data_IF_815666643681
#
_entry.id   IF_815666643681
#
_cell.length_a   1.000
_cell.length_b   1.000
_cell.length_c   1.000
_cell.angle_alpha   90.00
_cell.angle_beta   90.00
_cell.angle_gamma   90.00
#
_symmetry.space_group_name_H-M   'P 1'
#
loop_
_entity.id
_entity.type
_entity.pdbx_description
1 polymer ?
#
# COMPACT_ATOMS: atom_id res chain seq x y z
N UNK A 1 -11.10 -18.14 -24.46
CA UNK A 1 -10.68 -16.88 -23.11
C UNK A 1 -11.24 -15.67 -23.41
N UNK A 2 -12.33 -15.24 -22.12
CA UNK A 2 -12.42 -14.23 -21.59
C UNK A 2 -11.78 -13.08 -21.59
N UNK A 3 -12.11 -11.85 -22.26
CA UNK A 3 -11.64 -10.68 -23.03
C UNK A 3 -10.12 -10.30 -21.84
N UNK A 4 -10.46 -10.53 -20.61
CA UNK A 4 -9.14 -10.02 -19.72
C UNK A 4 -8.65 -11.26 -18.71
N UNK A 5 -8.73 -12.68 -19.04
CA UNK A 5 -8.12 -13.39 -18.54
C UNK A 5 -6.69 -13.37 -18.78
N UNK A 6 -5.46 -12.69 -19.51
CA UNK A 6 -4.60 -12.49 -19.47
C UNK A 6 -4.05 -11.51 -17.62
N UNK A 7 -4.89 -11.06 -17.30
CA UNK A 7 -4.96 -10.54 -15.82
C UNK A 7 -4.54 -10.49 -14.92
N UNK A 8 -4.99 -12.10 -15.30
CA UNK A 8 -5.36 -13.07 -13.84
C UNK A 8 -3.71 -13.89 -13.51
N UNK A 9 -3.39 -13.31 -12.23
CA UNK A 9 -2.07 -13.80 -11.78
C UNK A 9 -2.43 -14.78 -10.72
N UNK A 10 -1.38 -15.69 -10.04
CA UNK A 10 -1.30 -16.42 -8.89
C UNK A 10 -1.69 -16.05 -7.37
N UNK A 11 -0.51 -14.68 -7.37
CA UNK A 11 -0.85 -14.09 -6.18
C UNK A 11 -2.18 -13.59 -5.62
N UNK A 12 -2.49 -12.60 -6.53
CA UNK A 12 -3.98 -12.18 -6.75
C UNK A 12 -5.30 -12.52 -6.78
N UNK A 13 -5.06 -14.37 -6.79
CA UNK A 13 -6.18 -14.80 -6.26
C UNK A 13 -6.33 -15.53 -4.66
N UNK A 14 -5.49 -14.40 -4.07
CA UNK A 14 -5.50 -14.91 -2.44
C UNK A 14 -7.03 -13.86 -1.62
N UNK A 15 -7.55 -14.25 -1.42
CA UNK A 15 -9.05 -13.68 -0.60
C UNK A 15 -9.03 -12.86 0.43
N UNK A 16 -7.57 -12.57 0.92
CA UNK A 16 -7.42 -11.78 1.91
C UNK A 16 -7.23 -9.81 1.06
N UNK A 17 -6.31 -10.11 0.24
CA UNK A 17 -6.32 -8.94 -0.57
C UNK A 17 -7.96 -8.44 -1.61
N UNK A 18 -9.10 -9.33 -1.12
CA UNK A 18 -10.28 -8.87 -1.85
C UNK A 18 -10.48 -7.22 -1.12
N UNK A 19 -9.81 -5.87 -0.97
CA UNK A 19 -9.98 -4.63 -0.46
C UNK A 19 -9.43 -3.60 -1.81
N UNK A 20 -9.06 -2.65 -0.72
CA UNK A 20 -8.26 -1.46 -2.14
C UNK A 20 -7.32 -1.25 -1.35
N UNK A 21 -6.09 -0.69 -2.29
CA UNK A 21 -4.61 0.14 -1.52
C UNK A 21 -5.36 1.81 -1.92
N UNK A 22 -4.92 2.47 -1.71
CA UNK A 22 -5.26 3.81 -1.51
C UNK A 22 -3.96 4.63 -1.45
N UNK A 23 -3.84 5.55 -2.39
CA UNK A 23 -2.82 6.81 -2.31
C UNK A 23 -3.66 7.77 -2.73
N UNK A 24 -3.55 8.86 -1.97
CA UNK A 24 -3.93 10.47 -1.97
C UNK A 24 -2.53 11.29 -2.51
N UNK A 25 -2.64 12.03 -3.54
CA UNK A 25 -1.94 13.14 -3.93
C UNK A 25 -2.64 15.00 -3.44
N UNK A 26 -1.71 15.67 -3.24
CA UNK A 26 -2.73 17.02 -3.09
C UNK A 26 -1.93 18.14 -4.08
N UNK A 27 -2.50 18.68 -4.61
CA UNK A 27 -1.96 19.61 -5.39
C UNK A 27 -2.71 21.04 -5.52
N UNK A 28 -2.10 22.47 -5.60
CA UNK A 28 -2.41 23.82 -5.36
C UNK A 28 -3.30 23.51 -6.51
N UNK A 29 -4.27 24.41 -6.67
CA UNK A 29 -5.21 24.91 -7.70
C UNK A 29 -5.01 26.63 -7.77
N UNK A 30 -4.92 27.52 -8.65
CA UNK A 30 -4.79 29.03 -9.05
C UNK A 30 -6.71 29.22 -8.72
N UNK A 31 -6.56 30.62 -7.76
CA UNK A 31 -7.82 30.52 -7.73
C UNK A 31 -8.59 29.88 -6.65
N UNK A 32 -9.06 30.81 -5.17
CA UNK A 32 -10.02 29.76 -4.15
C UNK A 32 -11.14 29.40 -5.06
N UNK A 33 -11.71 30.02 -5.72
CA UNK A 33 -13.34 30.06 -6.28
C UNK A 33 -13.39 30.66 -7.74
N UNK A 34 -12.42 30.33 -8.38
CA UNK A 34 -12.82 30.29 -9.99
C UNK A 34 -13.09 28.96 -10.72
N UNK A 35 -15.21 28.90 -10.46
CA UNK A 35 -15.74 27.91 -10.89
C UNK A 35 -15.47 27.58 -12.45
N UNK A 36 -14.56 28.45 -13.27
CA UNK A 36 -14.21 28.20 -14.94
C UNK A 36 -12.86 26.99 -15.02
N UNK A 37 -11.65 27.43 -13.77
CA UNK A 37 -10.69 26.98 -13.35
C UNK A 37 -11.13 25.39 -13.47
N UNK A 38 -12.43 25.29 -12.18
CA UNK A 38 -12.58 24.00 -11.40
C UNK A 38 -12.84 23.20 -12.57
N UNK A 39 -14.07 24.08 -13.72
CA UNK A 39 -14.56 22.70 -14.77
C UNK A 39 -12.99 22.42 -15.70
N UNK A 40 -12.50 23.18 -15.90
CA UNK A 40 -11.72 23.20 -16.95
C UNK A 40 -10.86 21.51 -16.32
N UNK A 41 -10.03 22.18 -14.93
CA UNK A 41 -9.58 20.63 -14.03
C UNK A 41 -9.92 19.55 -14.64
N UNK A 42 -11.54 19.32 -14.08
CA UNK A 42 -12.31 18.23 -14.49
C UNK A 42 -12.44 17.92 -15.75
N UNK A 43 -12.64 18.51 -16.52
CA UNK A 43 -12.55 17.95 -17.93
C UNK A 43 -11.03 17.54 -18.55
N UNK A 44 -9.64 18.24 -17.85
CA UNK A 44 -8.66 17.57 -18.62
C UNK A 44 -8.55 16.19 -18.07
N UNK A 45 -8.98 15.65 -16.45
CA UNK A 45 -8.67 15.11 -15.58
C UNK A 45 -9.78 13.96 -16.41
N UNK A 46 -11.06 14.06 -16.63
CA UNK A 46 -11.58 13.42 -17.85
C UNK A 46 -10.89 12.60 -19.23
N UNK A 47 -10.18 13.41 -19.45
CA UNK A 47 -9.90 13.31 -20.65
C UNK A 47 -8.67 12.43 -20.32
N UNK A 48 -7.87 12.73 -19.54
CA UNK A 48 -6.62 11.99 -19.55
C UNK A 48 -6.87 10.91 -18.92
N UNK A 49 -8.18 10.05 -18.46
CA UNK A 49 -8.55 9.38 -17.28
C UNK A 49 -9.16 8.23 -19.16
N UNK A 50 -9.54 8.96 -20.04
CA UNK A 50 -10.13 8.23 -20.71
C UNK A 50 -9.24 7.65 -21.56
N UNK A 51 -8.26 8.46 -22.17
CA UNK A 51 -6.57 7.94 -22.42
C UNK A 51 -6.67 7.11 -22.06
N UNK A 52 -6.20 7.01 -20.79
CA UNK A 52 -5.64 5.93 -20.14
C UNK A 52 -6.91 4.72 -20.17
N UNK A 53 -8.00 4.62 -20.16
CA UNK A 53 -8.60 3.61 -19.95
C UNK A 53 -8.42 3.16 -21.41
N UNK A 54 -8.38 3.96 -22.95
CA UNK A 54 -8.10 3.43 -24.21
C UNK A 54 -6.65 2.41 -24.61
N UNK A 55 -6.01 2.86 -23.75
CA UNK A 55 -4.87 2.01 -24.07
C UNK A 55 -4.48 0.82 -22.84
N UNK A 56 -5.15 0.66 -21.54
CA UNK A 56 -5.31 -0.10 -20.76
C UNK A 56 -7.00 0.09 -20.39
N UNK A 57 -7.31 -0.96 -21.24
CA UNK A 57 -9.28 -1.28 -21.11
C UNK A 57 -9.74 -1.73 -19.93
N UNK A 58 -8.64 -2.69 -19.39
CA UNK A 58 -9.05 -3.65 -18.25
C UNK A 58 -9.29 -2.85 -16.95
N UNK A 59 -8.13 -1.67 -16.90
CA UNK A 59 -9.03 -0.98 -15.70
C UNK A 59 -10.07 -0.19 -15.62
N UNK A 60 -11.32 -0.37 -16.52
CA UNK A 60 -12.35 0.02 -16.78
C UNK A 60 -13.07 -1.14 -16.34
N UNK A 61 -12.54 -2.52 -16.02
CA UNK A 61 -13.09 -3.84 -15.86
C UNK A 61 -13.59 -3.93 -14.05
N UNK A 62 -14.78 -4.57 -14.09
CA UNK A 62 -14.95 -4.98 -12.65
C UNK A 62 -14.73 -6.23 -12.40
N UNK A 63 -14.25 -6.43 -11.24
CA UNK A 63 -13.55 -7.34 -10.32
C UNK A 63 -15.18 -7.79 -9.77
N UNK A 64 -14.75 -9.46 -9.93
CA UNK A 64 -15.63 -10.58 -9.87
C UNK A 64 -14.79 -11.95 -8.77
N UNK A 65 -15.74 -12.74 -8.31
CA UNK A 65 -15.49 -13.52 -7.22
C UNK A 65 -16.10 -14.80 -8.14
N UNK A 66 -15.94 -15.25 -8.82
CA UNK A 66 -16.49 -16.59 -9.08
C UNK A 66 -16.37 -17.55 -8.46
N UNK A 67 -17.57 -18.41 -7.76
CA UNK A 67 -17.74 -19.37 -7.06
C UNK A 67 -17.23 -20.56 -8.21
N UNK A 68 -15.92 -21.88 -7.88
CA UNK A 68 -15.95 -22.59 -8.67
C UNK A 68 -17.23 -24.17 -8.47
N UNK A 69 -18.36 -23.85 -8.06
CA UNK A 69 -18.90 -24.60 -7.85
C UNK A 69 -18.83 -25.17 -6.70
N UNK A 70 -17.91 -26.03 -6.52
CA UNK A 70 -17.70 -27.06 -5.06
C UNK A 70 -17.14 -27.38 -4.02
N UNK A 71 -17.53 -27.51 -2.88
CA UNK A 71 -16.39 -27.57 -1.39
C UNK A 71 -14.93 -27.47 -1.82
N UNK A 72 -14.68 -28.16 -2.60
CA UNK A 72 -12.88 -28.59 -2.70
C UNK A 72 -12.47 -27.57 -4.08
N UNK A 73 -13.22 -26.59 -4.49
CA UNK A 73 -12.34 -25.74 -5.50
C UNK A 73 -12.46 -24.14 -5.19
N UNK A 74 -11.21 -23.24 -4.61
CA UNK A 74 -11.53 -21.71 -3.98
C UNK A 74 -12.12 -21.14 -5.44
N UNK A 75 -12.61 -20.00 -4.67
CA UNK A 75 -13.28 -19.07 -5.39
C UNK A 75 -12.56 -18.60 -6.05
N UNK A 76 -12.45 -17.70 -7.22
CA UNK A 76 -11.39 -17.14 -7.63
C UNK A 76 -11.27 -15.57 -8.46
N UNK A 77 -10.67 -14.86 -8.25
CA UNK A 77 -10.80 -13.42 -8.60
C UNK A 77 -10.73 -12.76 -10.24
N UNK A 78 -11.87 -12.49 -11.08
CA UNK A 78 -11.60 -12.17 -12.12
C UNK A 78 -12.03 -10.86 -13.01
N UNK A 79 -11.66 -10.97 -14.00
CA UNK A 79 -12.29 -8.99 -13.95
C UNK A 79 -13.41 -9.81 -15.27
N UNK A 80 -14.21 -8.78 -15.11
CA UNK A 80 -15.01 -8.81 -16.32
C UNK A 80 -15.32 -7.24 -17.03
N UNK A 81 -15.80 -6.97 -18.35
CA UNK A 81 -16.57 -5.81 -18.43
C UNK A 81 -17.45 -5.33 -17.39
N UNK A 82 -17.43 -3.79 -17.33
CA UNK A 82 -18.89 -3.14 -16.93
C UNK A 82 -19.44 -1.80 -17.63
N UNK A 83 -20.75 -1.98 -17.56
CA UNK A 83 -21.24 -1.30 -18.49
C UNK A 83 -21.25 0.52 -17.89
N UNK A 84 -21.09 0.64 -16.62
CA UNK A 84 -20.94 1.56 -16.03
C UNK A 84 -19.57 2.74 -16.62
N UNK A 85 -19.04 1.43 -16.74
CA UNK A 85 -17.80 2.14 -17.20
C UNK A 85 -16.80 2.02 -18.66
N UNK A 86 -17.70 1.49 -19.33
CA UNK A 86 -17.56 0.93 -20.75
C UNK A 86 -17.78 2.20 -21.75
N UNK A 87 -17.41 2.33 -22.76
CA UNK A 87 -17.69 3.31 -24.08
C UNK A 87 -19.29 2.96 -23.56
N UNK A 88 -19.83 4.60 -23.49
CA UNK A 88 -19.33 5.97 -23.74
C UNK A 88 -19.00 6.80 -22.81
N UNK A 89 -18.92 5.81 -21.58
CA UNK A 89 -18.96 6.97 -20.11
C UNK A 89 -17.55 6.59 -19.63
N UNK A 90 -17.14 5.32 -19.78
CA UNK A 90 -14.98 5.26 -19.41
C UNK A 90 -14.44 6.14 -18.26
N UNK A 91 -15.98 5.78 -17.14
CA UNK A 91 -15.36 6.88 -16.25
C UNK A 91 -14.68 6.03 -15.04
N UNK A 92 -13.63 6.12 -15.05
CA UNK A 92 -12.70 5.64 -13.68
C UNK A 92 -12.56 6.84 -12.95
N UNK A 93 -12.68 7.76 -13.14
CA UNK A 93 -12.70 9.48 -12.40
C UNK A 93 -14.24 10.05 -11.39
N UNK A 94 -14.22 10.31 -10.46
CA UNK A 94 -15.10 10.46 -9.88
C UNK A 94 -14.77 12.46 -9.71
N UNK A 95 -15.95 13.09 -9.40
CA UNK A 95 -15.57 14.56 -8.69
C UNK A 95 -16.29 14.87 -7.55
N UNK A 96 -15.92 15.36 -6.58
CA UNK A 96 -16.65 15.96 -5.17
C UNK A 96 -16.16 17.45 -4.73
N UNK A 97 -16.99 18.32 -4.94
CA UNK A 97 -16.71 19.06 -4.27
C UNK A 97 -16.76 19.23 -2.58
N UNK A 98 -15.63 19.89 -2.23
CA UNK A 98 -15.14 19.60 -0.50
C UNK A 98 -14.72 20.77 0.33
N UNK A 99 -14.90 21.78 -1.06
CA UNK A 99 -14.77 23.35 0.27
C UNK A 99 -14.93 23.21 1.09
N UNK A 100 -16.66 23.08 1.19
CA UNK A 100 -17.07 23.29 2.58
C UNK A 100 -16.96 22.07 3.49
N UNK A 101 -16.38 20.90 3.51
CA UNK A 101 -16.33 20.14 4.49
C UNK A 101 -14.74 19.53 4.96
N UNK A 102 -13.72 20.46 4.08
CA UNK A 102 -12.50 19.91 4.38
C UNK A 102 -11.80 21.39 4.82
N UNK A 103 -10.59 21.59 5.45
CA UNK A 103 -9.52 22.43 5.47
C UNK A 103 -9.35 23.01 3.86
N UNK A 104 -9.07 24.41 4.21
CA UNK A 104 -8.39 24.62 2.60
C UNK A 104 -7.10 24.17 2.77
N UNK A 105 -6.57 23.84 1.39
CA UNK A 105 -5.29 23.20 0.73
C UNK A 105 -3.75 23.84 1.33
N UNK A 106 -3.92 25.21 1.41
CA UNK A 106 -2.79 25.77 2.63
C UNK A 106 -2.65 25.50 4.21
N UNK A 107 -3.86 25.08 4.91
CA UNK A 107 -3.90 24.38 6.04
C UNK A 107 -3.18 23.68 6.02
N UNK A 108 -3.84 22.46 5.57
CA UNK A 108 -3.53 20.74 5.02
C UNK A 108 -1.86 20.68 4.96
N UNK A 109 -1.37 22.01 3.56
CA UNK A 109 -0.04 21.60 3.87
C UNK A 109 0.76 22.45 5.24
N UNK A 110 0.24 22.86 5.92
CA UNK A 110 1.00 24.08 6.85
C UNK A 110 1.18 22.79 7.48
N UNK A 111 -0.47 21.88 8.02
CA UNK A 111 -0.55 20.84 8.83
C UNK A 111 1.02 19.88 8.35
N UNK A 112 0.89 19.69 7.42
CA UNK A 112 1.80 18.50 6.42
C UNK A 112 0.78 17.00 6.45
N UNK A 113 -0.36 17.30 6.72
CA UNK A 113 -1.61 16.18 6.02
C UNK A 113 -1.60 15.53 6.91
N UNK A 114 -1.65 15.29 8.53
CA UNK A 114 -2.28 14.32 9.29
C UNK A 114 -3.34 13.27 9.30
N UNK A 115 -3.34 12.25 9.32
CA UNK A 115 -4.20 11.54 9.19
C UNK A 115 -6.22 11.95 9.32
N UNK A 116 -5.79 12.55 10.93
CA UNK A 116 -6.65 13.05 11.21
C UNK A 116 -7.50 14.28 10.64
N UNK A 117 -7.07 14.78 9.74
CA UNK A 117 -7.79 16.06 8.80
C UNK A 117 -7.72 15.46 7.45
N UNK A 118 -7.57 14.16 7.12
CA UNK A 118 -7.70 12.92 5.60
C UNK A 118 -8.83 12.00 5.81
N UNK A 119 -10.33 12.56 6.60
CA UNK A 119 -11.10 11.28 6.51
C UNK A 119 -11.40 10.85 5.10
N UNK A 120 -10.94 9.02 5.25
CA UNK A 120 -10.92 8.07 3.79
C UNK A 120 -12.51 8.11 3.36
N UNK A 121 -13.31 7.87 4.38
CA UNK A 121 -14.88 8.03 4.26
C UNK A 121 -15.18 8.97 3.55
N UNK A 122 -14.86 10.17 3.10
CA UNK A 122 -14.94 11.52 2.72
C UNK A 122 -14.14 11.15 1.52
N UNK A 123 -12.82 11.35 1.68
CA UNK A 123 -11.76 11.04 0.26
C UNK A 123 -11.67 10.34 -1.09
N UNK A 124 -12.10 9.51 -0.21
CA UNK A 124 -11.72 8.18 -1.49
C UNK A 124 -12.92 7.85 -1.70
N UNK A 125 -12.66 7.01 -3.08
CA UNK A 125 -13.84 6.34 -4.13
C UNK A 125 -14.24 5.10 -3.22
N UNK A 126 -13.35 4.25 -2.74
CA UNK A 126 -13.58 2.64 -1.71
C UNK A 126 -13.41 2.49 -0.34
N UNK A 127 -13.86 1.70 -0.17
CA UNK A 127 -13.28 0.93 0.91
C UNK A 127 -11.97 0.61 1.07
N UNK A 128 -11.01 0.54 2.30
CA UNK A 128 -9.18 0.19 2.26
C UNK A 128 -8.89 -0.65 2.76
N UNK A 129 -8.12 -1.40 2.58
CA UNK A 129 -7.64 -2.37 3.73
C UNK A 129 -7.30 -1.97 5.33
N UNK A 130 -7.76 -2.44 6.26
CA UNK A 130 -8.39 -4.10 6.06
C UNK A 130 -9.71 -4.46 5.22
N UNK A 131 -10.65 -3.69 5.26
CA UNK A 131 -11.94 -3.77 5.17
C UNK A 131 -12.36 -4.46 3.63
N UNK A 132 -12.58 -5.90 3.62
CA UNK A 132 -13.84 -6.12 2.79
C UNK A 132 -14.45 -5.48 2.36
N UNK A 133 -14.56 -5.80 0.94
CA UNK A 133 -16.40 -5.68 0.16
C UNK A 133 -17.00 -6.36 0.07
N UNK A 134 -18.62 -6.28 -0.33
CA UNK A 134 -19.61 -6.71 -1.31
C UNK A 134 -19.85 -5.99 -2.53
N UNK A 135 -19.74 -6.54 -3.61
CA UNK A 135 -20.03 -6.31 -5.21
C UNK A 135 -21.25 -6.81 -5.48
N UNK A 136 -21.72 -5.62 -5.75
CA UNK A 136 -23.44 -5.75 -6.92
C UNK A 136 -23.23 -5.13 -7.97
N UNK A 137 -24.35 -5.70 -8.84
CA UNK A 137 -24.49 -5.12 -10.32
C UNK A 137 -24.60 -3.38 -9.95
N UNK A 138 -25.23 -3.30 -9.24
CA UNK A 138 -25.61 -1.61 -9.06
C UNK A 138 -24.12 -0.82 -8.06
N UNK A 139 -23.46 -1.93 -7.68
CA UNK A 139 -22.10 -0.78 -6.75
C UNK A 139 -21.04 -2.04 -7.35
N UNK A 140 -19.94 -2.21 -8.43
CA UNK A 140 -19.86 -3.36 -8.68
C UNK A 140 -18.03 -2.74 -8.24
N UNK A 141 -17.10 -3.32 -8.27
CA UNK A 141 -15.94 -3.58 -7.69
C UNK A 141 -14.66 -2.96 -8.72
N UNK A 142 -14.55 -1.63 -8.75
CA UNK A 142 -13.38 -1.40 -10.50
C UNK A 142 -12.02 -1.65 -10.20
N UNK A 143 -11.58 -1.96 -11.21
CA UNK A 143 -9.78 -2.06 -10.72
C UNK A 143 -9.20 -1.20 -10.19
N UNK A 144 -9.63 0.08 -10.70
CA UNK A 144 -9.03 0.88 -10.55
C UNK A 144 -10.16 2.78 -10.41
N UNK A 145 -10.21 3.20 -9.35
CA UNK A 145 -11.44 4.42 -9.11
C UNK A 145 -10.71 5.88 -8.44
N UNK A 146 -10.40 6.37 -9.45
CA UNK A 146 -10.04 7.95 -9.00
C UNK A 146 -10.71 8.83 -8.59
N UNK A 147 -10.87 9.55 -7.29
CA UNK A 147 -11.88 10.44 -6.73
C UNK A 147 -10.42 11.59 -6.78
N UNK A 148 -11.47 12.82 -7.79
CA UNK A 148 -11.08 14.28 -7.56
C UNK A 148 -11.60 15.11 -6.52
N UNK A 149 -11.10 15.57 -5.04
CA UNK A 149 -11.78 16.21 -4.46
C UNK A 149 -11.13 17.94 -4.22
N UNK A 150 -11.97 18.74 -4.70
CA UNK A 150 -12.03 19.98 -4.57
C UNK A 150 -12.17 20.84 -3.28
N UNK A 151 -11.14 21.23 -2.50
CA UNK A 151 -11.02 22.08 -1.70
C UNK A 151 -10.42 23.62 -2.01
N UNK A 152 -10.83 24.14 -1.07
CA UNK A 152 -10.28 25.69 -1.05
C UNK A 152 -9.17 26.35 -1.44
N UNK A 153 -8.30 26.10 -2.83
CA UNK A 153 -7.34 26.77 -3.58
C UNK A 153 -6.62 25.40 -3.77
N UNK A 154 -7.02 23.97 -3.89
CA UNK A 154 -6.73 23.02 -4.32
C UNK A 154 -7.20 21.69 -4.86
N UNK A 155 -6.95 20.58 -5.16
CA UNK A 155 -7.36 19.55 -5.22
C UNK A 155 -6.62 18.34 -4.70
N UNK A 156 -7.33 17.27 -3.89
CA UNK A 156 -7.15 15.95 -3.44
C UNK A 156 -7.21 15.22 -4.42
N UNK A 157 -6.30 14.23 -5.41
CA UNK A 157 -6.88 13.01 -6.07
C UNK A 157 -6.70 11.58 -5.22
N UNK A 158 -7.31 11.14 -4.93
CA UNK A 158 -7.18 9.86 -4.66
C UNK A 158 -7.14 8.88 -5.65
N UNK A 159 -6.48 8.00 -5.39
CA UNK A 159 -6.64 6.56 -6.28
C UNK A 159 -6.60 5.20 -5.74
N UNK A 160 -7.65 4.50 -5.57
CA UNK A 160 -8.10 3.12 -4.98
C UNK A 160 -8.21 2.66 -6.60
N UNK A 161 -7.26 1.53 -5.77
CA UNK A 161 -7.08 0.25 -6.90
C UNK A 161 -7.43 -1.25 -5.98
N UNK A 162 -8.10 -1.95 -6.92
CA UNK A 162 -8.34 -3.45 -6.19
C UNK A 162 -6.63 -4.16 -5.82
N UNK A 163 -7.08 -4.05 -4.79
CA UNK A 163 -5.57 -5.24 -4.23
C UNK A 163 -4.94 -6.25 -4.79
N UNK A 164 -5.97 -7.55 -5.04
CA UNK A 164 -5.67 -8.48 -6.25
C UNK A 164 -5.23 -8.31 -7.29
N UNK A 165 -5.24 -7.12 -8.21
CA UNK A 165 -5.25 -6.53 -9.13
C UNK A 165 -3.82 -5.58 -9.24
N UNK A 166 -3.95 -4.97 -8.27
CA UNK A 166 -2.74 -3.68 -8.08
C UNK A 166 -2.49 -3.19 -6.78
N UNK A 167 -0.73 -3.80 -6.73
CA UNK A 167 -0.17 -3.55 -5.63
C UNK A 167 0.14 -1.59 -5.60
N UNK A 168 1.19 -1.10 -4.55
CA UNK A 168 1.21 0.47 -4.29
C UNK A 168 1.97 0.77 -5.45
N UNK A 169 3.28 -0.26 -6.31
CA UNK A 169 4.14 0.19 -7.14
C UNK A 169 2.96 0.22 -8.72
N UNK A 170 1.88 -0.69 -8.46
CA UNK A 170 1.15 -0.53 -10.04
C UNK A 170 0.12 0.75 -9.39
N UNK A 171 -0.30 0.95 -8.23
CA UNK A 171 -0.97 2.58 -8.40
C UNK A 171 -0.16 3.92 -8.32
N UNK A 172 1.29 3.64 -8.53
CA UNK A 172 2.32 4.64 -8.80
C UNK A 172 2.30 4.72 -10.22
N UNK A 173 2.14 3.21 -11.02
CA UNK A 173 2.04 3.47 -12.41
C UNK A 173 0.70 3.84 -13.01
N UNK A 174 -0.38 3.97 -11.97
CA UNK A 174 -1.95 4.81 -12.76
C UNK A 174 -1.15 6.08 -12.56
N UNK A 175 -1.03 6.60 -11.56
CA UNK A 175 -0.64 8.15 -11.89
C UNK A 175 0.53 8.57 -12.37
N UNK A 176 1.90 7.71 -12.98
CA UNK A 176 2.67 8.31 -13.84
C UNK A 176 1.92 8.52 -15.32
N UNK A 177 1.17 7.57 -15.55
CA UNK A 177 0.72 7.58 -17.22
C UNK A 177 -0.48 8.70 -17.13
N UNK A 178 -0.92 9.14 -15.86
CA UNK A 178 -2.17 9.86 -15.71
C UNK A 178 -1.05 10.94 -16.05
N UNK A 179 -0.45 11.55 -15.13
CA UNK A 179 0.57 12.50 -15.48
C UNK A 179 0.86 12.47 -16.54
N UNK A 180 1.40 11.40 -17.69
CA UNK A 180 2.01 11.95 -18.81
C UNK A 180 0.34 12.60 -19.70
N UNK A 181 -0.59 12.11 -19.74
CA UNK A 181 -1.86 12.32 -20.51
C UNK A 181 -2.07 13.47 -20.29
N UNK A 182 -2.04 14.03 -18.50
CA UNK A 182 -2.08 15.02 -18.45
C UNK A 182 -1.40 16.29 -18.58
N UNK A 183 -0.29 15.80 -19.12
CA UNK A 183 0.99 16.53 -19.93
C UNK A 183 0.37 16.31 -21.34
N UNK A 184 -0.41 16.02 -22.07
CA UNK A 184 -0.75 15.95 -23.23
C UNK A 184 0.41 15.18 -24.49
N UNK A 185 0.56 14.31 -23.52
CA UNK A 185 1.47 14.01 -23.89
C UNK A 185 1.15 12.20 -24.41
N UNK A 186 1.80 11.72 -25.19
CA UNK A 186 1.10 9.90 -25.61
C UNK A 186 2.30 8.58 -24.88
N UNK A 187 1.38 7.83 -24.59
CA UNK A 187 1.49 6.41 -24.06
C UNK A 187 2.92 6.09 -25.16
N UNK A 188 4.03 5.56 -24.46
CA UNK A 188 5.01 4.86 -25.20
C UNK A 188 4.70 3.82 -25.88
N UNK A 189 5.16 2.99 -26.82
CA UNK A 189 4.88 1.18 -26.86
C UNK A 189 5.75 0.16 -25.78
N UNK A 190 6.70 0.63 -25.29
CA UNK A 190 6.88 0.31 -23.82
C UNK A 190 6.01 0.33 -22.97
N UNK A 191 5.57 1.49 -22.19
CA UNK A 191 4.74 1.99 -21.70
C UNK A 191 3.24 0.98 -22.23
N UNK A 192 2.72 1.01 -23.07
CA UNK A 192 1.35 0.01 -23.15
C UNK A 192 1.66 -1.25 -23.17
N UNK A 193 2.59 -1.91 -23.73
CA UNK A 193 3.24 -3.16 -23.59
C UNK A 193 3.17 -3.83 -22.22
N UNK A 194 4.08 -2.53 -21.22
CA UNK A 194 4.19 -3.20 -19.76
C UNK A 194 2.78 -2.83 -18.83
N UNK A 195 2.08 -2.33 -19.28
CA UNK A 195 0.68 -2.32 -18.35
C UNK A 195 -0.26 -3.09 -19.12
N UNK A 196 0.00 -3.61 -20.16
CA UNK A 196 -0.96 -4.69 -20.81
C UNK A 196 -0.20 -6.52 -20.49
N UNK A 197 0.91 -6.10 -19.92
CA UNK A 197 1.94 -7.90 -19.69
C UNK A 197 0.70 -8.83 -19.01
N UNK A 198 0.80 -9.79 -20.07
CA UNK A 198 0.21 -11.32 -19.60
C UNK A 198 0.74 -11.67 -18.33
N UNK A 199 -0.25 -11.88 -17.28
CA UNK A 199 0.24 -12.19 -16.17
C UNK A 199 -0.04 -13.48 -15.88
N UNK A 200 -0.31 -14.42 -16.51
CA UNK A 200 -0.43 -15.96 -16.11
C UNK A 200 0.87 -16.70 -15.94
N UNK A 201 2.25 -16.06 -17.28
CA UNK A 201 2.99 -16.55 -17.51
C UNK A 201 4.41 -15.89 -16.58
N UNK A 202 3.88 -15.06 -15.99
CA UNK A 202 4.79 -13.59 -15.08
C UNK A 202 5.56 -14.54 -14.26
N UNK A 203 5.10 -15.45 -13.31
CA UNK A 203 5.55 -16.09 -12.04
C UNK A 203 5.72 -17.40 -12.96
N UNK A 204 6.66 -18.21 -13.24
CA UNK A 204 6.75 -19.48 -13.93
C UNK A 204 6.42 -20.49 -12.58
N UNK A 205 5.90 -21.57 -12.69
CA UNK A 205 5.78 -22.65 -11.25
C UNK A 205 6.54 -23.13 -11.47
N UNK A 206 7.14 -23.80 -10.14
CA UNK A 206 8.11 -24.83 -10.14
C UNK A 206 7.96 -26.17 -10.48
N UNK A 207 8.80 -27.18 -11.23
CA UNK A 207 8.53 -28.40 -12.14
C UNK A 207 8.78 -28.97 -10.83
N UNK A 208 8.08 -30.09 -11.25
CA UNK A 208 7.75 -31.17 -10.47
C UNK A 208 9.19 -31.61 -9.95
N UNK A 209 10.26 -31.73 -10.46
CA UNK A 209 11.41 -31.85 -10.15
C UNK A 209 12.38 -30.76 -8.61
N UNK A 210 11.79 -29.56 -9.09
CA UNK A 210 12.39 -28.55 -8.51
C UNK A 210 12.23 -28.54 -7.20
N UNK A 211 12.81 -28.25 -5.82
CA UNK A 211 12.21 -28.52 -4.57
C UNK A 211 11.30 -27.02 -4.08
N UNK A 212 10.36 -27.00 -3.46
CA UNK A 212 9.61 -26.42 -3.08
C UNK A 212 10.30 -25.61 -1.81
N UNK A 213 9.99 -24.59 -1.35
CA UNK A 213 10.66 -23.97 -0.26
C UNK A 213 9.05 -24.36 0.87
N UNK A 214 9.48 -23.93 1.93
CA UNK A 214 8.65 -23.71 3.34
C UNK A 214 7.73 -22.27 3.21
N UNK A 215 6.68 -22.08 3.14
CA UNK A 215 5.40 -21.15 3.22
C UNK A 215 4.47 -21.16 4.32
N UNK A 216 4.63 -21.59 5.33
CA UNK A 216 3.73 -21.80 6.63
C UNK A 216 3.27 -20.95 7.10
N UNK A 217 4.70 -19.65 7.03
CA UNK A 217 4.52 -18.52 7.92
C UNK A 217 3.22 -17.36 7.60
N UNK A 218 2.83 -17.66 6.08
CA UNK A 218 1.42 -17.48 5.76
C UNK A 218 0.24 -18.39 6.09
N UNK A 219 0.50 -18.98 6.74
CA UNK A 219 -0.79 -19.97 7.48
C UNK A 219 -1.80 -19.26 8.89
N UNK A 220 -2.77 -18.77 8.15
CA UNK A 220 -3.36 -18.09 9.83
C UNK A 220 -4.26 -20.05 10.65
N UNK A 221 -3.36 -20.09 11.40
CA UNK A 221 -3.82 -21.11 12.37
C UNK A 221 -4.78 -21.08 12.60
N UNK A 222 -6.01 -21.28 12.68
CA UNK A 222 -7.16 -21.17 13.64
C UNK A 222 -6.86 -22.04 14.77
N UNK A 223 -5.93 -20.71 15.94
CA UNK A 223 -6.23 -21.42 17.19
C UNK A 223 -7.69 -20.96 17.80
N UNK A 224 -8.36 -21.99 18.89
CA UNK A 224 -8.93 -21.29 19.36
C UNK A 224 -8.79 -20.08 19.91
N UNK A 225 -10.07 -19.20 20.01
CA UNK A 225 -9.32 -17.77 20.48
C UNK A 225 -8.57 -18.19 22.28
N UNK A 226 -7.17 -17.46 22.23
CA UNK A 226 -6.75 -17.16 23.18
C UNK A 226 -7.78 -16.15 23.63
N UNK A 227 -7.45 -15.94 25.11
CA UNK A 227 -8.40 -14.71 25.46
C UNK A 227 -7.67 -13.61 25.10
N UNK A 228 -7.90 -13.09 23.71
CA UNK A 228 -6.75 -11.98 23.15
C UNK A 228 -7.60 -11.18 24.02
N UNK A 229 -6.94 -10.19 25.03
CA UNK A 229 -7.15 -9.53 25.88
C UNK A 229 -7.44 -8.37 25.20
N UNK A 230 -8.64 -7.64 25.14
CA UNK A 230 -9.30 -6.59 24.54
C UNK A 230 -7.96 -5.53 24.37
N UNK A 231 -7.63 -5.36 23.31
CA UNK A 231 -6.59 -4.06 23.33
C UNK A 231 -6.51 -2.92 24.44
N UNK A 232 -5.95 -2.69 24.97
CA UNK A 232 -5.84 -1.76 25.87
C UNK A 232 -6.64 -0.51 25.97
N UNK A 233 -6.30 0.08 24.40
CA UNK A 233 -6.92 1.16 23.87
C UNK A 233 -7.28 1.10 22.36
N UNK A 234 -8.28 1.50 21.73
CA UNK A 234 -8.47 1.88 20.43
C UNK A 234 -7.01 2.10 19.94
N UNK A 235 -7.20 1.46 18.57
CA UNK A 235 -6.02 2.17 17.44
C UNK A 235 -6.41 3.25 16.55
N UNK A 236 -5.46 3.71 16.19
CA UNK A 236 -5.61 5.02 15.32
C UNK A 236 -4.44 4.99 14.44
N UNK A 237 -4.50 5.71 13.35
CA UNK A 237 -3.53 6.33 12.45
C UNK A 237 -2.99 7.56 12.73
N UNK A 238 -1.40 7.32 12.53
CA UNK A 238 -0.66 8.56 13.12
C UNK A 238 0.88 8.94 12.06
N UNK A 239 1.11 10.09 11.87
CA UNK A 239 2.38 10.04 10.61
C UNK A 239 3.09 10.34 12.02
N UNK A 240 4.17 10.11 11.80
CA UNK A 240 5.41 10.56 12.15
C UNK A 240 6.70 10.87 10.77
N UNK A 241 7.27 12.37 10.98
CA UNK A 241 8.43 12.40 10.21
C UNK A 241 9.93 11.96 10.25
N UNK A 242 10.33 11.47 9.36
CA UNK A 242 11.92 11.63 9.83
C UNK A 242 12.96 11.90 8.08
N UNK A 243 13.28 13.25 8.80
CA UNK A 243 14.37 13.82 8.13
C UNK A 243 15.10 13.52 7.61
N UNK A 244 16.20 13.97 6.10
CA UNK A 244 17.23 13.46 5.78
C UNK A 244 18.18 13.18 6.48
N UNK A 245 18.88 14.22 7.43
CA UNK A 245 19.87 14.17 8.57
C UNK A 245 19.50 13.12 9.55
N UNK A 246 18.35 13.16 9.81
CA UNK A 246 17.88 11.67 11.22
C UNK A 246 18.07 10.52 10.45
N UNK A 247 17.53 10.69 8.98
CA UNK A 247 17.50 9.33 8.39
C UNK A 247 19.26 8.79 8.39
N UNK A 248 20.06 9.68 7.48
CA UNK A 248 21.11 9.56 7.89
C UNK A 248 21.95 9.27 8.80
N UNK A 249 21.57 10.04 10.78
CA UNK A 249 21.81 9.77 11.53
C UNK A 249 21.70 7.94 11.70
N UNK A 250 20.21 7.73 11.53
CA UNK A 250 19.85 6.36 11.75
C UNK A 250 20.58 5.23 11.00
N UNK A 251 20.71 5.89 9.63
CA UNK A 251 21.38 4.80 8.61
C UNK A 251 22.73 4.30 8.96
N UNK A 252 23.70 5.18 9.48
CA UNK A 252 24.90 5.48 10.59
C UNK A 252 25.33 4.41 11.64
N UNK A 253 23.82 4.49 12.41
CA UNK A 253 24.00 3.70 13.98
C UNK A 253 23.88 2.43 13.61
N UNK A 254 22.46 2.12 12.64
CA UNK A 254 22.51 1.02 12.36
C UNK A 254 23.61 0.21 11.72
N UNK A 255 24.54 1.20 10.86
CA UNK A 255 25.66 0.31 9.56
C UNK A 255 25.11 -0.16 8.45
N UNK A 256 23.70 0.38 8.10
CA UNK A 256 22.72 -0.39 7.85
C UNK A 256 23.12 -0.02 6.51
N UNK A 257 22.94 -1.53 5.50
CA UNK A 257 23.11 -1.32 3.73
C UNK A 257 22.21 0.00 2.70
N UNK A 258 20.87 0.14 4.24
CA UNK A 258 19.89 0.91 3.71
C UNK A 258 19.23 1.54 3.94
N UNK A 259 18.52 3.00 4.09
CA UNK A 259 17.89 3.39 4.09
C UNK A 259 16.60 2.92 5.45
N UNK A 260 16.38 2.01 4.59
CA UNK A 260 15.01 1.56 4.55
C UNK A 260 15.17 0.51 5.86
N UNK A 261 16.33 -0.24 5.87
CA UNK A 261 16.69 -1.19 7.11
C UNK A 261 16.26 -0.28 8.03
N UNK A 262 17.68 0.44 8.42
CA UNK A 262 17.54 1.34 9.49
C UNK A 262 16.32 1.79 10.38
N UNK A 263 15.65 2.42 9.01
CA UNK A 263 14.26 2.81 9.55
C UNK A 263 13.45 1.96 9.92
N UNK A 264 13.41 0.88 9.36
CA UNK A 264 12.54 -0.28 10.00
C UNK A 264 12.92 -1.03 10.82
N UNK A 265 14.52 -1.26 11.32
CA UNK A 265 14.85 -1.75 12.57
C UNK A 265 14.50 -0.94 13.77
N UNK A 266 14.70 0.47 13.56
CA UNK A 266 14.42 1.81 14.19
C UNK A 266 12.67 1.94 14.60
N UNK A 267 11.84 1.70 14.23
CA UNK A 267 10.45 1.27 14.64
C UNK A 267 10.31 0.64 15.28
N UNK A 268 10.78 -0.98 14.22
CA UNK A 268 10.60 -2.18 15.07
C UNK A 268 11.22 -2.44 16.86
N UNK A 269 12.26 -1.52 16.63
CA UNK A 269 12.95 -1.89 18.46
C UNK A 269 12.18 -1.06 19.07
N UNK A 270 11.72 0.55 18.94
CA UNK A 270 11.55 1.26 19.60
C UNK A 270 9.94 0.70 19.64
N UNK A 271 9.42 0.47 19.38
CA UNK A 271 7.46 -0.32 19.28
C UNK A 271 7.86 -0.91 20.17
N UNK A 272 8.36 -2.29 20.09
CA UNK A 272 8.71 -3.56 21.35
C UNK A 272 9.19 -2.64 22.55
N UNK A 273 9.82 -1.81 22.47
CA UNK A 273 10.72 -1.22 23.82
C UNK A 273 9.90 -0.67 24.81
N UNK A 274 8.54 0.14 24.24
CA UNK A 274 7.46 0.38 24.56
C UNK A 274 7.00 -0.43 25.12
N UNK A 275 6.33 -1.61 24.01
CA UNK A 275 5.27 -2.67 24.96
C UNK A 275 5.81 -3.56 25.82
N UNK A 276 7.16 -4.09 25.63
CA UNK A 276 7.84 -4.60 26.14
C UNK A 276 7.77 -3.98 28.44
N UNK A 277 7.74 -2.25 28.29
CA UNK A 277 8.16 -1.45 29.22
C UNK A 277 6.59 -1.52 30.14
N UNK A 278 5.55 -1.52 29.26
CA UNK A 278 4.16 -1.86 29.21
C UNK A 278 3.58 -3.01 29.53
N UNK A 279 3.87 -3.87 29.19
CA UNK A 279 3.50 -5.41 29.14
C UNK A 279 3.77 -5.94 30.27
N UNK A 280 5.54 -5.90 30.71
CA UNK A 280 6.10 -6.73 31.47
C UNK A 280 6.38 -8.23 30.87
N UNK A 281 6.49 -8.61 29.94
CA UNK A 281 6.65 -9.72 29.23
C UNK A 281 8.15 -9.73 28.58
N UNK A 282 9.37 -9.56 29.25
CA UNK A 282 10.62 -10.03 28.75
C UNK A 282 10.68 -11.45 27.50
N UNK A 283 9.52 -12.19 28.01
CA UNK A 283 10.19 -13.99 27.40
C UNK A 283 8.57 -14.14 25.91
N UNK A 284 8.10 -12.47 25.67
CA UNK A 284 7.27 -12.43 24.41
C UNK A 284 8.39 -12.67 23.05
N UNK A 285 7.52 -12.92 21.98
CA UNK A 285 8.26 -13.07 20.98
C UNK A 285 7.79 -11.81 20.23
N UNK A 286 8.52 -11.37 18.94
CA UNK A 286 8.12 -10.04 18.70
C UNK A 286 8.27 -10.73 16.98
N UNK A 287 7.48 -10.22 16.30
CA UNK A 287 7.56 -10.61 14.60
C UNK A 287 7.12 -9.49 13.57
N UNK A 288 8.15 -9.25 12.60
CA UNK A 288 7.92 -8.58 11.83
C UNK A 288 7.40 -8.49 10.70
N UNK A 289 6.45 -8.42 9.97
CA UNK A 289 6.76 -8.87 8.62
C UNK A 289 6.48 -7.49 7.53
N UNK A 290 7.46 -7.71 6.77
CA UNK A 290 7.93 -6.92 5.76
C UNK A 290 7.63 -6.81 4.31
N UNK A 291 7.00 -6.38 3.77
CA UNK A 291 5.99 -6.39 2.25
C UNK A 291 7.42 -6.13 1.39
N UNK A 292 7.97 -7.15 0.16
CA UNK A 292 8.68 -6.97 -0.63
C UNK A 292 8.15 -6.94 -2.21
N UNK A 293 8.87 -6.05 -3.10
CA UNK A 293 8.22 -5.96 -4.30
C UNK A 293 9.33 -7.08 -4.75
N UNK A 294 8.67 -7.84 -5.78
CA UNK A 294 9.47 -9.08 -6.20
C UNK A 294 9.74 -8.92 -7.74
N UNK A 295 9.18 -7.48 -7.98
CA UNK A 295 9.69 -7.41 -9.76
C UNK A 295 11.21 -7.35 -10.48
N UNK A 296 11.82 -6.60 -9.56
CA UNK A 296 13.23 -6.88 -10.25
C UNK A 296 13.86 -8.10 -9.88
N UNK A 297 13.50 -8.89 -8.44
CA UNK A 297 14.03 -10.49 -8.64
C UNK A 297 13.38 -11.66 -10.16
N UNK A 298 12.17 -11.22 -10.43
CA UNK A 298 11.47 -11.81 -11.79
C UNK A 298 12.28 -11.30 -12.82
N UNK A 299 13.08 -9.86 -12.60
CA UNK A 299 12.99 -9.77 -14.10
C UNK A 299 11.87 -9.03 -14.89
N UNK A 300 10.83 -8.62 -13.80
CA UNK A 300 9.72 -7.74 -14.27
C UNK A 300 10.09 -6.16 -14.27
N UNK A 301 9.64 -5.98 -15.68
CA UNK A 301 9.47 -4.29 -15.70
C UNK A 301 8.74 -3.44 -14.90
N UNK A 302 9.65 -2.21 -14.54
CA UNK A 302 8.89 -1.68 -13.56
C UNK A 302 7.60 -0.69 -13.81
N UNK A 303 7.03 -0.98 -15.90
CA UNK A 303 5.88 -0.53 -16.10
C UNK A 303 4.67 -1.39 -15.33
N UNK A 304 5.15 -2.77 -14.89
CA UNK A 304 4.23 -3.80 -14.61
C UNK A 304 3.38 -3.20 -13.25
N UNK A 305 1.99 -3.18 -13.38
CA UNK A 305 0.66 -2.74 -12.81
C UNK A 305 0.25 -3.60 -11.96
N UNK A 306 0.54 -5.19 -11.81
CA UNK A 306 -0.19 -5.78 -10.88
C UNK A 306 0.56 -6.03 -9.58
N UNK A 307 -0.38 -7.32 -8.85
CA UNK A 307 0.24 -7.21 -7.81
C UNK A 307 1.65 -8.20 -7.68
N UNK A 308 2.78 -8.04 -7.02
CA UNK A 308 4.16 -8.62 -7.23
C UNK A 308 4.68 -8.48 -5.42
N UNK A 309 4.12 -9.12 -4.88
CA UNK A 309 4.56 -8.79 -3.56
C UNK A 309 4.32 -10.15 -2.51
N UNK A 310 5.72 -10.19 -2.18
CA UNK A 310 6.15 -11.40 -1.10
C UNK A 310 6.37 -10.76 0.44
N UNK A 311 6.52 -11.66 1.51
CA UNK A 311 6.69 -11.05 2.63
C UNK A 311 8.06 -11.83 3.24
N UNK A 312 8.87 -10.55 3.59
CA UNK A 312 9.95 -11.34 4.44
C UNK A 312 9.42 -10.93 6.68
N UNK A 313 9.98 -11.77 7.24
CA UNK A 313 9.44 -12.10 8.27
C UNK A 313 10.70 -12.96 9.22
N UNK A 314 10.94 -11.33 10.02
CA UNK A 314 11.91 -11.74 11.13
C UNK A 314 11.07 -11.57 12.66
N UNK A 315 12.21 -12.48 13.66
CA UNK A 315 11.35 -12.63 14.81
C UNK A 315 12.46 -12.11 15.86
N UNK A 316 12.52 -11.63 16.98
CA UNK A 316 13.41 -11.94 18.16
C UNK A 316 12.60 -11.57 19.32
N UNK A 317 12.83 -12.22 20.31
CA UNK A 317 12.44 -11.86 21.83
C UNK A 317 12.31 -10.16 22.05
N UNK A 318 11.56 -9.90 22.85
CA UNK A 318 10.92 -8.88 23.28
C UNK A 318 12.30 -7.94 23.99
N UNK A 319 12.75 -8.70 25.19
CA UNK A 319 14.09 -8.42 25.47
C UNK A 319 15.16 -8.08 24.85
N UNK A 320 15.63 -9.09 24.36
CA UNK A 320 17.13 -9.33 23.14
C UNK A 320 16.60 -7.93 22.60
N UNK A 321 15.47 -7.90 21.48
CA UNK A 321 15.08 -6.71 20.69
C UNK A 321 15.39 -5.53 21.85
N UNK A 322 14.79 -4.97 22.52
CA UNK A 322 14.66 -3.85 23.19
C UNK A 322 16.40 -3.85 23.69
N UNK A 323 17.61 -4.53 24.24
CA UNK A 323 18.67 -4.10 24.56
C UNK A 323 19.85 -4.34 23.05
N UNK A 324 18.82 -4.98 22.12
CA UNK A 324 20.25 -5.00 20.31
C UNK A 324 20.65 -3.97 20.38
N UNK A 325 21.71 -3.69 20.08
CA UNK A 325 22.43 -2.87 18.86
C UNK A 325 21.47 -2.66 17.74
N UNK A 326 20.92 -1.18 17.11
CA UNK A 326 20.47 -1.13 16.06
C UNK A 326 21.11 -1.95 14.75
N UNK A 327 22.20 -2.12 15.11
CA UNK A 327 22.82 -2.42 13.90
C UNK A 327 22.57 -4.09 13.96
N UNK A 328 22.13 -4.84 14.81
CA UNK A 328 22.32 -6.25 15.00
C UNK A 328 20.80 -6.46 14.46
N UNK A 329 19.60 -5.49 14.74
CA UNK A 329 18.00 -5.54 14.49
C UNK A 329 18.67 -5.55 12.69
N UNK A 330 18.93 -4.46 12.34
CA UNK A 330 19.07 -3.94 10.87
C UNK A 330 19.74 -5.18 9.84
N UNK A 331 20.61 -5.29 10.78
CA UNK A 331 21.12 -7.19 9.93
C UNK A 331 20.66 -8.26 9.53
N UNK A 332 19.10 -8.65 10.96
CA UNK A 332 18.49 -9.42 10.62
C UNK A 332 17.48 -9.09 9.78
N UNK A 333 17.08 -8.33 9.18
CA UNK A 333 15.71 -7.14 8.83
C UNK A 333 16.45 -8.19 7.29
N UNK A 334 18.23 -7.86 7.07
CA UNK A 334 18.63 -7.63 5.74
C UNK A 334 18.50 -8.86 5.31
N UNK A 335 19.04 -9.83 6.56
CA UNK A 335 19.69 -11.31 5.83
C UNK A 335 17.99 -12.18 5.90
N UNK A 336 16.86 -11.64 6.64
CA UNK A 336 15.94 -12.49 6.18
C UNK A 336 15.08 -12.06 4.82
N UNK A 337 15.01 -10.62 4.44
CA UNK A 337 14.52 -10.04 3.29
C UNK A 337 15.47 -10.72 2.17
N UNK A 338 16.81 -11.12 2.36
CA UNK A 338 17.67 -11.50 1.88
C UNK A 338 17.33 -12.98 1.09
N UNK A 339 17.02 -14.10 2.11
CA UNK A 339 16.23 -15.20 1.82
C UNK A 339 14.94 -15.49 1.17
N UNK A 340 14.29 -14.33 1.18
CA UNK A 340 12.57 -14.32 0.15
C UNK A 340 13.16 -13.49 -0.81
N UNK A 341 13.90 -12.38 -1.21
CA UNK A 341 13.95 -11.86 -2.80
C UNK A 341 14.83 -12.09 -3.05
N UNK A 342 14.58 -13.68 -3.48
CA UNK A 342 15.31 -14.28 -4.98
C UNK A 342 13.88 -14.90 -5.80
N UNK A 343 14.64 -15.14 -7.07
CA UNK A 343 13.77 -15.85 -7.90
C UNK A 343 13.11 -17.07 -7.47
N UNK A 344 14.09 -18.41 -7.07
CA UNK A 344 13.34 -19.06 -6.42
C UNK A 344 12.13 -19.66 -5.41
N UNK A 345 12.29 -18.36 -4.40
CA UNK A 345 11.24 -18.77 -3.37
C UNK A 345 10.22 -17.54 -3.66
N UNK A 346 9.92 -16.86 -4.69
CA UNK A 346 9.41 -15.94 -5.30
C UNK A 346 8.50 -17.46 -6.31
N UNK A 347 8.85 -18.01 -7.20
CA UNK A 347 8.45 -19.20 -7.97
C UNK A 347 7.87 -19.95 -7.00
N UNK A 348 8.59 -20.86 -5.26
CA UNK A 348 8.32 -21.38 -5.02
C UNK A 348 6.86 -20.51 -4.07
N UNK A 349 6.67 -19.95 -4.09
CA UNK A 349 5.39 -19.18 -3.04
C UNK A 349 4.00 -19.26 -4.00
N UNK A 350 4.38 -18.69 -5.48
CA UNK A 350 3.55 -18.91 -6.00
C UNK A 350 2.92 -19.81 -6.13
N UNK A 351 3.97 -21.04 -6.94
CA UNK A 351 3.48 -22.67 -6.92
C UNK A 351 2.80 -22.70 -5.96
N UNK A 352 3.56 -22.62 -4.56
CA UNK A 352 2.59 -23.25 -2.48
C UNK A 352 0.87 -22.31 -3.22
N UNK A 353 0.63 -21.18 -3.53
CA UNK A 353 -0.79 -20.35 -3.46
C UNK A 353 -1.50 -21.45 -4.77
N UNK A 354 -0.62 -21.62 -5.77
CA UNK A 354 -1.99 -22.24 -6.95
C UNK A 354 -2.07 -23.28 -6.21
N UNK A 355 -1.14 -24.47 -5.78
CA UNK A 355 -1.39 -25.82 -5.22
C UNK A 355 -2.38 -25.92 -3.99
N UNK A 356 -2.48 -24.70 -3.55
CA UNK A 356 -3.14 -24.88 -1.88
C UNK A 356 -4.80 -23.92 -2.68
N UNK A 357 -5.75 -25.36 -2.28
CA UNK A 357 -7.18 -25.51 -2.16
C UNK A 357 -7.30 -23.89 -0.93
N UNK A 358 -7.25 -24.27 0.08
CA UNK A 358 -7.94 -23.47 1.39
C UNK A 358 -7.40 -22.10 1.10
N UNK A 359 -7.33 -21.35 0.18
CA UNK A 359 -6.97 -20.05 0.12
C UNK A 359 -7.53 -19.09 0.90
N UNK A 360 -8.44 -18.96 1.91
CA UNK A 360 -8.69 -18.16 2.69
C UNK A 360 -7.79 -18.25 3.88
N UNK A 361 -7.09 -19.30 4.54
CA UNK A 361 -6.04 -19.63 5.20
C UNK A 361 -4.61 -19.05 5.33
N UNK A 362 -4.44 -18.50 3.91
CA UNK A 362 -3.41 -17.39 3.77
C UNK A 362 -3.84 -16.02 4.12
N UNK A 363 -2.29 -15.82 4.34
CA UNK A 363 -2.17 -14.15 4.41
C UNK A 363 -1.24 -13.51 4.75
N UNK A 364 -0.43 -12.28 4.45
CA UNK A 364 0.65 -11.89 4.31
C UNK A 364 1.67 -12.16 5.76
N UNK A 365 0.55 -11.80 7.10
CA UNK A 365 1.29 -11.61 8.20
C UNK A 365 0.74 -13.25 8.79
N UNK A 366 0.52 -14.23 8.69
CA UNK A 366 -0.17 -15.55 8.73
C UNK A 366 -0.62 -15.50 10.22
N UNK A 367 -0.18 -16.16 11.24
CA UNK A 367 -0.84 -15.97 12.71
C UNK A 367 -0.19 -14.99 13.33
N UNK A 368 -0.95 -13.61 13.15
CA UNK A 368 -0.68 -12.33 13.70
C UNK A 368 -1.01 -11.84 15.33
N UNK A 369 0.10 -11.68 15.79
CA UNK A 369 -0.72 -10.85 17.45
C UNK A 369 -0.53 -9.40 17.15
N UNK A 370 -1.23 -8.13 17.13
CA UNK A 370 -0.94 -6.51 16.80
C UNK A 370 -0.78 -6.40 17.78
N UNK A 371 -0.54 -7.12 18.96
CA UNK A 371 0.08 -6.60 20.64
C UNK A 371 1.91 -6.86 20.40
N UNK A 372 2.45 -7.49 19.66
CA UNK A 372 3.55 -8.48 19.55
C UNK A 372 3.95 -7.72 18.46
N UNK A 373 3.39 -8.07 17.12
CA UNK A 373 3.70 -8.31 16.25
C UNK A 373 3.44 -6.77 15.10
N UNK A 374 4.55 -6.75 13.86
CA UNK A 374 4.03 -5.85 13.73
C UNK A 374 4.28 -5.62 11.71
N UNK A 375 3.23 -5.64 11.51
CA UNK A 375 2.96 -5.36 9.68
C UNK A 375 4.22 -4.08 9.09
N UNK A 376 4.56 -4.27 7.87
CA UNK A 376 5.41 -2.72 6.98
C UNK A 376 4.81 -3.04 5.43
N UNK A 377 4.72 -2.62 4.90
CA UNK A 377 5.04 -1.79 3.35
C UNK A 377 5.32 -0.61 3.12
N UNK A 378 6.50 -0.18 2.60
CA UNK A 378 7.47 1.11 2.67
C UNK A 378 7.40 1.23 0.57
N UNK A 379 6.35 2.42 0.52
CA UNK A 379 6.32 2.72 -0.27
C UNK A 379 7.28 4.37 -0.77
N UNK A 380 8.51 3.81 0.54
CA UNK A 380 9.73 5.30 0.30
C UNK A 380 10.68 5.36 -1.10
N UNK A 381 10.57 4.11 -2.11
CA UNK A 381 10.98 3.98 -3.29
C UNK A 381 10.09 4.60 -4.36
N UNK A 382 8.43 5.16 -4.46
CA UNK A 382 7.86 5.30 -5.12
C UNK A 382 7.77 7.19 -5.19
N UNK A 383 8.26 7.47 -6.54
CA UNK A 383 8.99 8.75 -7.16
C UNK A 383 7.68 10.23 -7.49
N UNK A 384 6.84 10.16 -6.80
CA UNK A 384 5.37 10.54 -7.26
C UNK A 384 6.35 12.44 -6.88
N UNK A 385 6.33 12.64 -5.89
CA UNK A 385 6.59 14.01 -5.02
C UNK A 385 7.35 14.59 -6.04
N UNK A 386 7.78 14.14 -7.11
CA UNK A 386 8.81 14.97 -8.24
C UNK A 386 8.09 14.61 -9.85
N UNK A 387 7.47 13.97 -9.82
CA UNK A 387 6.66 14.17 -11.24
C UNK A 387 5.54 15.62 -11.50
N UNK A 388 6.14 16.12 -12.57
CA UNK A 388 5.42 16.87 -12.91
C UNK A 388 3.70 16.12 -13.76
N UNK A 389 2.49 16.96 -13.19
CA UNK A 389 1.18 16.60 -13.58
C UNK A 389 0.96 17.34 -14.95
N UNK A 390 1.45 18.09 -14.97
CA UNK A 390 1.48 19.03 -16.71
C UNK A 390 0.71 20.47 -15.94
N UNK A 391 0.65 21.61 -16.67
CA UNK A 391 0.56 23.10 -16.46
C UNK A 391 -0.98 23.07 -15.61
N UNK A 392 -1.67 22.24 -15.53
CA UNK A 392 -2.93 22.16 -15.00
C UNK A 392 -2.58 21.83 -13.41
N UNK A 393 -1.88 21.12 -12.72
CA UNK A 393 -1.70 20.52 -11.32
C UNK A 393 -0.61 20.93 -11.08
N UNK A 394 0.96 20.69 -11.58
CA UNK A 394 2.33 20.41 -11.33
C UNK A 394 2.15 19.32 -10.43
N UNK A 395 3.67 19.77 -9.26
CA UNK A 395 4.01 19.06 -8.84
C UNK A 395 3.18 18.56 -7.01
N UNK A 396 2.93 17.39 -6.99
CA UNK A 396 2.54 17.12 -5.38
C UNK A 396 2.66 17.68 -4.52
N UNK A 397 2.17 18.62 -3.70
CA UNK A 397 2.94 19.59 -2.09
C UNK A 397 2.83 18.11 -1.31
N UNK A 398 1.40 16.96 -1.26
CA UNK A 398 1.35 16.41 -0.18
C UNK A 398 1.32 14.63 -0.94
N UNK A 399 1.44 13.85 -0.18
CA UNK A 399 1.30 12.08 -0.74
C UNK A 399 0.78 12.22 0.83
N UNK A 400 -0.46 11.23 0.85
CA UNK A 400 -0.71 10.43 2.03
C UNK A 400 -2.05 9.59 1.72
N UNK A 401 -1.99 8.85 2.37
CA UNK A 401 -2.98 7.26 2.68
C UNK A 401 -3.54 8.36 3.69
N UNK A 402 -4.96 8.25 3.04
CA UNK A 402 -6.45 8.70 4.05
C UNK A 402 -6.66 8.12 5.17
N UNK A 403 -7.53 8.56 5.85
CA UNK A 403 -7.49 7.37 7.25
C UNK A 403 -8.73 6.89 6.88
N UNK A 404 -8.22 5.31 7.34
CA UNK A 404 -9.17 4.80 7.44
C UNK A 404 -9.68 3.78 8.47
N UNK A 405 -10.26 2.72 8.50
CA UNK A 405 -10.54 1.61 9.14
C UNK A 405 -8.75 1.10 10.05
N UNK A 406 -8.85 1.17 11.07
CA UNK A 406 -7.31 0.60 11.31
C UNK A 406 -7.09 -0.57 11.15
N UNK A 407 -5.80 -0.79 10.33
CA UNK A 407 -5.18 -1.88 10.65
C UNK A 407 -3.65 -1.99 11.25
N UNK A 408 -4.23 -3.03 12.75
CA UNK A 408 -3.87 -3.05 13.82
C UNK A 408 -2.30 -3.31 13.65
N UNK A 409 -1.45 -2.74 14.00
CA UNK A 409 -0.20 -2.80 14.61
C UNK A 409 0.47 -2.92 12.90
N UNK A 410 0.23 -1.73 12.24
CA UNK A 410 0.63 -1.54 10.80
C UNK A 410 1.76 -0.91 10.40
N UNK A 411 2.60 -0.50 9.79
CA UNK A 411 3.39 0.60 9.46
C UNK A 411 3.41 0.92 7.80
N UNK A 412 3.18 1.72 7.44
CA UNK A 412 3.26 2.03 6.16
C UNK A 412 4.82 3.59 5.92
N UNK A 413 5.59 3.12 5.45
CA UNK A 413 6.75 4.16 5.22
C UNK A 413 6.17 4.89 3.76
N UNK A 414 5.89 6.16 3.86
CA UNK A 414 5.47 6.90 2.28
C UNK A 414 6.56 7.18 1.52
N UNK A 415 6.01 7.55 0.59
CA UNK A 415 6.83 7.75 -0.64
C UNK A 415 7.51 9.09 0.04
N UNK A 416 8.84 8.90 -0.42
CA UNK A 416 9.54 10.28 -0.11
C UNK A 416 9.36 11.82 -0.82
N UNK A 417 9.36 12.36 0.23
CA UNK A 417 8.90 13.93 0.23
C UNK A 417 10.25 14.79 -1.12
N UNK A 418 9.72 15.50 -1.67
CA UNK A 418 10.80 16.60 -2.85
C UNK A 418 12.47 16.64 -1.91
N UNK A 419 11.69 17.03 -0.44
CA UNK A 419 13.25 17.11 0.20
C UNK A 419 13.83 15.99 1.08
N UNK A 420 13.26 14.90 0.56
CA UNK A 420 13.90 13.26 0.72
C UNK A 420 13.60 13.21 2.23
N UNK A 421 12.62 13.80 3.23
CA UNK A 421 12.11 13.19 4.13
C UNK A 421 11.32 11.97 4.00
N UNK A 422 11.06 10.56 4.78
CA UNK A 422 9.90 9.89 4.67
C UNK A 422 9.25 9.96 5.70
N UNK A 423 8.25 9.62 5.37
CA UNK A 423 6.85 10.20 6.45
C UNK A 423 6.52 8.78 6.88
N UNK A 424 6.75 8.54 8.10
CA UNK A 424 5.76 7.22 8.27
C UNK A 424 3.74 7.14 8.78
N UNK A 425 3.66 6.38 8.10
CA UNK A 425 2.57 6.29 9.24
C UNK A 425 1.91 4.90 9.83
N UNK A 426 1.81 4.94 10.96
CA UNK A 426 1.60 3.83 12.28
C UNK A 426 0.30 3.85 12.76
N UNK A 427 -0.10 2.59 12.90
CA UNK A 427 -1.70 2.06 13.29
C UNK A 427 -1.44 1.36 14.76
N UNK A 428 -1.53 2.50 15.54
CA UNK A 428 -1.33 1.66 17.11
C UNK A 428 -2.37 1.85 18.07
N UNK A 429 -2.35 1.22 18.92
CA UNK A 429 -3.22 1.38 20.18
C UNK A 429 -2.90 3.12 20.99
N UNK A 430 -3.79 3.81 21.62
CA UNK A 430 -3.30 4.70 22.50
C UNK A 430 -1.92 4.59 23.10
N UNK A 431 -2.06 3.29 24.06
CA UNK A 431 -0.61 3.42 24.75
C UNK A 431 0.64 3.18 24.56
N UNK A 432 0.56 2.36 23.19
CA UNK A 432 1.68 2.73 22.35
C UNK A 432 2.14 4.06 21.74
N UNK A 433 1.43 5.04 21.28
CA UNK A 433 1.77 6.44 20.97
C UNK A 433 2.12 6.95 22.38
N UNK A 434 1.50 6.79 23.28
CA UNK A 434 2.01 7.51 24.92
C UNK A 434 3.40 6.78 25.03
N UNK A 435 3.49 6.29 25.44
CA UNK A 435 4.56 5.40 25.18
C UNK A 435 6.23 5.69 24.23
N UNK A 436 5.60 5.79 23.01
CA UNK A 436 6.46 6.40 21.98
C UNK A 436 7.07 7.58 22.26
N UNK A 437 5.74 8.74 22.53
CA UNK A 437 5.80 9.90 23.18
C UNK A 437 6.70 10.57 24.25
N UNK A 438 7.02 9.38 25.17
CA UNK A 438 8.33 9.05 26.07
C UNK A 438 9.14 8.77 25.77
N UNK A 439 9.50 8.21 25.14
CA UNK A 439 10.55 8.00 24.83
C UNK A 439 11.69 8.80 23.08
N UNK A 440 13.08 9.34 24.76
CA UNK A 440 13.63 9.91 24.17
C UNK A 440 14.38 9.91 23.11
N UNK A 441 14.53 8.64 22.52
CA UNK A 441 14.96 8.01 21.08
C UNK A 441 14.54 8.53 20.36
N UNK A 442 13.21 7.49 20.53
CA UNK A 442 11.91 8.23 19.33
C UNK A 442 12.01 9.37 19.26
N UNK A 443 11.32 10.03 20.05
CA UNK A 443 11.07 11.81 20.10
C UNK A 443 12.25 12.33 19.00
N UNK A 444 13.90 12.13 18.78
CA UNK A 444 15.03 12.76 18.92
C UNK A 444 14.94 11.80 17.41
N UNK A 445 14.29 11.41 16.77
CA UNK A 445 14.13 10.95 15.46
C UNK A 445 12.96 10.85 14.21
N UNK A 446 12.06 11.09 15.51
CA UNK A 446 10.66 10.95 14.94
C UNK A 446 9.44 12.32 15.20
N UNK A 447 9.53 13.39 14.49
CA UNK A 447 8.49 14.46 14.72
C UNK A 447 7.01 14.33 14.03
N UNK A 448 6.22 14.07 15.33
CA UNK A 448 5.39 13.10 14.91
C UNK A 448 4.59 15.28 14.37
N UNK A 449 3.58 14.28 13.15
CA UNK A 449 2.23 15.07 12.39
C UNK A 449 1.13 14.85 12.79
N UNK A 450 0.35 16.07 13.33
CA UNK A 450 -1.13 15.97 13.71
C UNK A 450 -0.93 16.45 14.43
#
# INVERSE_FOLDING_TARGET
MGEFDHMQDVVGQLPFLKTYSHLLLAFPLPGEDDGAFREEAKHRLQTASLKLVEAFTWLAAKVVQRSSGGPDRPDSFHLEPCELWSPPNNSIIRFKDCSDAMPSFQELVKARGPATMLPGSLLAPRKAFPESYHETEQDPAPVVAFQANFVRGGLLLDCAAQHNFIDMSGIEQCYLLLATALRGENFSVDQIAQGNMDRRSLVPLLQEHETPKDHDQFLRVNLPPSPVLEPESPFSWRYFRFSPPKLAALKAMAASYSTNDALTAFCWQRVISVRLARRQTPQAVAKFCRAVDARRTMGVKEGYMGDLVTIATSSMGFLELAEARLQDVASLLRNDLTKVNNRDYVRSFATWIAKTQAKTQISYGGQFNPDTDIGSSSWAHVRLAKVEFGPLLGKPALIRRPDFVPLRSDIYFMPQTESGDIDALLCFNRADFDGLMEDELWTAYADYIG
#
